data_IF_507619627803
#
_entry.id   IF_507619627803
#
_cell.length_a   1.000
_cell.length_b   1.000
_cell.length_c   1.000
_cell.angle_alpha   90.00
_cell.angle_beta   90.00
_cell.angle_gamma   90.00
#
_symmetry.space_group_name_H-M   'P 1'
#
loop_
_entity.id
_entity.type
_entity.pdbx_description
1 polymer ?
#
# COMPACT_ATOMS: atom_id res chain seq x y z
N UNK A 1 12.28 -0.50 17.16
CA UNK A 1 11.01 -0.52 16.16
C UNK A 1 10.28 0.36 16.62
N UNK A 2 9.37 0.44 17.86
CA UNK A 2 8.45 1.60 17.94
C UNK A 2 9.09 2.69 18.28
N UNK A 3 10.59 3.01 18.57
CA UNK A 3 11.20 4.11 19.01
C UNK A 3 11.74 5.04 17.79
N UNK A 4 12.07 3.73 16.76
CA UNK A 4 12.51 4.20 15.50
C UNK A 4 11.20 4.84 14.62
N UNK A 5 10.34 3.95 14.65
CA UNK A 5 8.72 4.46 13.75
C UNK A 5 8.46 6.29 14.39
N UNK A 6 8.52 6.65 16.00
CA UNK A 6 8.60 7.50 16.51
C UNK A 6 9.91 8.82 16.34
N UNK A 7 11.08 8.34 16.23
CA UNK A 7 11.97 9.05 15.44
C UNK A 7 11.37 9.54 14.04
N UNK A 8 11.39 8.61 13.27
CA UNK A 8 11.26 8.60 11.98
C UNK A 8 10.12 10.01 11.46
N UNK A 9 8.83 9.64 12.35
CA UNK A 9 7.74 10.34 12.34
C UNK A 9 8.08 11.40 12.73
N UNK A 10 8.64 12.11 13.50
CA UNK A 10 9.24 13.48 14.32
C UNK A 10 9.65 14.27 13.33
N UNK A 11 10.97 13.00 12.70
CA UNK A 11 11.64 14.14 11.54
C UNK A 11 11.15 14.60 10.85
N UNK A 12 9.59 13.92 9.86
CA UNK A 12 8.95 14.02 9.03
C UNK A 12 8.29 15.45 9.78
N UNK A 13 7.69 15.07 10.58
CA UNK A 13 6.40 16.27 11.34
C UNK A 13 7.66 17.64 11.07
N UNK A 14 9.01 17.70 11.79
CA UNK A 14 9.83 18.59 11.89
C UNK A 14 10.20 19.22 10.21
N UNK A 15 10.52 18.28 9.32
CA UNK A 15 11.01 18.60 7.85
C UNK A 15 9.48 18.98 6.90
N UNK A 16 8.32 18.72 7.53
CA UNK A 16 6.94 19.29 6.83
C UNK A 16 6.15 20.00 7.67
N UNK A 17 6.75 21.13 8.66
CA UNK A 17 6.43 22.27 9.23
C UNK A 17 5.01 21.42 9.69
N UNK A 18 4.98 20.39 10.24
CA UNK A 18 3.47 19.91 11.38
C UNK A 18 2.57 19.88 9.88
N UNK A 19 2.56 19.49 8.42
CA UNK A 19 1.78 19.57 7.63
C UNK A 19 0.48 18.44 8.22
N UNK A 20 0.58 17.74 8.91
CA UNK A 20 -0.81 16.68 9.52
C UNK A 20 -1.43 15.99 8.33
N UNK A 21 -1.05 15.10 7.82
CA UNK A 21 -1.69 14.21 6.48
C UNK A 21 -3.12 13.70 7.38
N UNK A 22 -4.41 13.42 6.60
CA UNK A 22 -5.10 13.09 6.63
C UNK A 22 -5.32 11.70 6.06
N UNK A 23 -4.64 11.18 4.50
CA UNK A 23 -4.68 10.38 3.76
C UNK A 23 -3.22 9.96 3.60
N UNK A 24 -3.43 8.46 3.46
CA UNK A 24 -1.93 7.94 2.96
C UNK A 24 -2.19 7.23 2.14
N UNK A 25 -1.26 7.54 1.01
CA UNK A 25 -1.35 6.72 -0.63
C UNK A 25 0.09 6.24 -1.07
N UNK A 26 -0.21 5.08 -1.65
CA UNK A 26 0.89 4.16 -1.63
C UNK A 26 0.71 3.77 -3.32
N UNK A 27 1.90 4.56 -4.22
CA UNK A 27 1.47 4.79 -5.58
C UNK A 27 2.53 3.64 -5.78
N UNK A 28 1.82 2.64 -6.90
CA UNK A 28 2.22 1.56 -7.22
C UNK A 28 3.09 1.57 -8.70
N UNK A 29 3.96 0.59 -9.18
CA UNK A 29 4.09 -0.05 -10.77
C UNK A 29 2.78 1.00 -11.74
N UNK A 30 3.58 2.15 -12.59
CA UNK A 30 2.34 2.32 -13.40
C UNK A 30 1.05 3.35 -13.17
N UNK A 31 1.96 3.63 -11.76
CA UNK A 31 0.55 4.87 -11.06
C UNK A 31 1.36 6.22 -10.30
N UNK A 32 2.48 6.00 -10.43
CA UNK A 32 3.50 7.09 -10.12
C UNK A 32 2.81 8.52 -10.77
N UNK A 33 2.19 8.50 -11.70
CA UNK A 33 1.44 9.80 -12.82
C UNK A 33 0.73 10.61 -11.71
N UNK A 34 -0.15 10.19 -10.38
CA UNK A 34 -1.23 10.15 -9.84
C UNK A 34 -0.11 11.31 -8.99
N UNK A 35 1.01 11.35 -8.49
CA UNK A 35 2.21 12.67 -7.98
C UNK A 35 1.82 13.74 -8.44
N UNK A 36 1.70 14.31 -10.22
CA UNK A 36 1.39 14.93 -10.79
C UNK A 36 -0.15 16.11 -10.11
N UNK A 37 -0.48 15.38 -9.88
CA UNK A 37 -1.83 16.03 -9.28
C UNK A 37 -2.18 16.18 -7.86
N UNK A 38 -1.15 16.17 -6.75
CA UNK A 38 -1.19 16.68 -5.69
C UNK A 38 -0.53 17.95 -5.62
N UNK A 39 -1.43 18.92 -5.42
CA UNK A 39 -0.73 20.25 -5.25
C UNK A 39 0.22 19.95 -3.64
N UNK A 40 1.83 19.94 -4.64
CA UNK A 40 2.93 19.34 -3.66
C UNK A 40 3.17 20.92 -2.73
N UNK A 41 3.22 20.53 -1.17
CA UNK A 41 4.09 21.39 -0.27
C UNK A 41 5.10 21.01 0.14
N UNK A 42 5.55 19.83 0.46
CA UNK A 42 6.54 18.93 0.60
C UNK A 42 6.89 17.78 -0.26
N UNK A 43 8.37 17.56 -0.43
CA UNK A 43 8.94 16.16 -0.77
C UNK A 43 9.74 15.79 -0.17
N UNK A 44 10.12 14.99 0.40
CA UNK A 44 11.42 14.68 0.75
C UNK A 44 11.53 13.01 0.42
N UNK A 45 13.28 13.00 -0.38
CA UNK A 45 13.82 11.54 -0.64
C UNK A 45 13.55 10.17 0.85
N UNK A 46 13.47 9.32 0.39
CA UNK A 46 13.59 8.09 0.98
C UNK A 46 14.69 8.02 1.88
N UNK A 47 15.97 8.44 0.72
CA UNK A 47 17.22 8.28 1.55
C UNK A 47 17.78 9.36 2.60
N UNK A 48 17.40 10.16 2.36
CA UNK A 48 16.83 11.08 3.63
C UNK A 48 16.01 11.15 4.80
N UNK A 49 15.49 10.06 4.99
CA UNK A 49 14.46 10.00 5.61
C UNK A 49 15.08 8.73 6.73
N UNK A 50 15.28 9.10 7.76
CA UNK A 50 15.98 7.92 8.91
C UNK A 50 15.45 6.32 8.95
N UNK A 51 15.53 5.67 8.97
CA UNK A 51 15.32 4.47 8.79
C UNK A 51 14.08 4.04 7.96
N UNK A 52 13.92 4.68 6.53
CA UNK A 52 13.49 3.99 5.70
C UNK A 52 14.38 3.51 4.47
N UNK A 53 14.06 2.30 4.01
CA UNK A 53 14.35 1.62 3.03
C UNK A 53 14.49 1.92 1.85
N UNK A 54 15.65 2.21 0.65
CA UNK A 54 15.64 2.62 -0.27
C UNK A 54 14.91 1.67 -1.30
N UNK A 55 14.17 2.26 -2.41
CA UNK A 55 13.74 1.66 -3.51
C UNK A 55 14.55 1.74 -4.30
N UNK A 56 14.92 -0.13 -4.72
CA UNK A 56 15.57 -0.48 -5.98
C UNK A 56 15.08 -0.53 -7.44
N UNK A 57 13.69 -0.85 -7.40
CA UNK A 57 12.78 -1.00 -8.49
C UNK A 57 12.95 0.18 -9.33
N UNK A 58 13.00 0.15 -10.34
CA UNK A 58 13.09 1.09 -11.66
C UNK A 58 11.51 1.86 -11.95
N UNK A 59 11.12 2.91 -12.27
CA UNK A 59 10.16 3.50 -12.45
C UNK A 59 9.99 3.99 -10.82
N UNK A 60 10.37 3.31 -9.16
CA UNK A 60 9.97 4.29 -8.41
C UNK A 60 11.05 5.86 -8.28
N UNK A 61 10.10 6.59 -8.24
CA UNK A 61 11.36 8.04 -7.92
C UNK A 61 11.63 7.63 -6.21
N UNK A 62 10.97 7.32 -5.17
CA UNK A 62 11.93 7.08 -3.83
C UNK A 62 11.30 8.13 -3.12
N UNK A 63 10.54 8.85 -3.16
CA UNK A 63 10.43 9.80 -2.58
C UNK A 63 8.71 9.67 -1.80
N UNK A 64 8.81 10.56 -0.54
CA UNK A 64 7.13 11.07 0.03
C UNK A 64 6.98 12.24 -0.59
N UNK A 65 5.64 12.67 -0.83
CA UNK A 65 5.06 13.90 -1.10
C UNK A 65 3.93 13.95 -0.23
N UNK A 66 4.01 15.09 0.26
CA UNK A 66 3.45 15.83 1.06
C UNK A 66 2.51 17.42 0.35
N UNK A 67 1.16 17.36 0.80
CA UNK A 67 0.60 18.24 0.00
C UNK A 67 -1.55 18.15 -0.27
N UNK A 68 -1.86 18.84 -0.83
CA UNK A 68 -3.40 18.41 -1.07
C UNK A 68 -4.20 17.83 -2.52
N UNK A 69 -4.92 17.28 -2.21
CA UNK A 69 -5.89 16.95 -3.55
C UNK A 69 -7.05 17.13 -3.27
N UNK A 70 -7.70 17.92 -4.17
CA UNK A 70 -9.67 17.97 -3.72
C UNK A 70 -9.40 18.52 -2.38
N UNK A 71 -8.63 19.59 -1.96
CA UNK A 71 -8.46 20.09 -0.74
C UNK A 71 -8.27 19.21 0.88
N UNK A 72 -8.19 17.90 -0.11
CA UNK A 72 -8.01 16.75 0.92
C UNK A 72 -6.19 17.05 1.67
N UNK A 73 -5.47 17.10 2.62
CA UNK A 73 -4.39 16.71 2.82
C UNK A 73 -3.58 15.52 2.73
N UNK A 74 -2.85 14.92 1.82
CA UNK A 74 -1.93 13.68 1.69
C UNK A 74 -0.86 13.79 2.04
N UNK A 75 -0.45 12.70 2.21
CA UNK A 75 0.83 11.84 2.05
C UNK A 75 1.07 10.82 1.15
N UNK A 76 1.97 11.07 0.13
CA UNK A 76 2.21 10.06 -0.70
C UNK A 76 3.34 9.15 -0.83
N UNK A 77 3.58 8.05 -0.95
CA UNK A 77 4.74 7.53 -1.39
C UNK A 77 4.87 7.45 -2.86
N UNK A 78 5.71 8.02 -3.48
CA UNK A 78 6.18 7.91 -4.88
C UNK A 78 6.81 6.63 -4.99
N UNK A 79 6.30 5.58 -5.03
CA UNK A 79 7.34 4.29 -4.95
C UNK A 79 7.18 3.53 -3.63
N UNK A 80 6.82 2.09 -3.60
CA UNK A 80 7.18 1.47 -2.48
C UNK A 80 8.36 0.25 -2.35
N UNK A 81 8.42 -0.15 -1.40
CA UNK A 81 9.48 -1.15 -0.98
C UNK A 81 8.65 -2.54 -1.43
N UNK A 82 9.39 -3.86 -1.53
CA UNK A 82 9.37 -4.74 -1.60
C UNK A 82 10.07 -6.01 -0.88
N UNK A 83 9.24 -7.39 -0.43
CA UNK A 83 10.28 -8.15 -0.18
C UNK A 83 11.14 -8.65 -0.86
N UNK A 84 10.87 -8.98 -2.16
CA UNK A 84 12.13 -9.51 -3.49
C UNK A 84 13.33 -8.39 -3.29
N UNK A 85 13.34 -7.27 -3.06
CA UNK A 85 14.47 -6.48 -3.00
C UNK A 85 15.31 -6.69 -1.57
N UNK A 86 14.89 -7.80 -0.61
CA UNK A 86 15.77 -8.72 0.26
C UNK A 86 15.41 -7.78 1.55
N UNK A 87 14.23 -7.25 1.17
CA UNK A 87 13.98 -6.07 2.97
C UNK A 87 13.00 -7.27 3.83
N UNK A 88 13.18 -7.46 5.08
CA UNK A 88 12.35 -7.71 5.91
C UNK A 88 10.55 -7.26 5.72
N UNK A 89 10.00 -7.91 6.54
CA UNK A 89 8.46 -7.57 6.58
C UNK A 89 8.32 -6.55 7.16
N UNK A 90 8.77 -6.29 8.32
CA UNK A 90 9.21 -5.09 9.22
C UNK A 90 9.44 -4.15 8.79
N UNK A 91 10.54 -4.19 7.43
CA UNK A 91 11.47 -2.78 7.00
C UNK A 91 10.47 -2.37 6.03
N UNK A 92 9.92 -3.56 5.17
CA UNK A 92 8.66 -2.92 3.82
C UNK A 92 7.10 -2.03 4.21
N UNK A 93 6.91 -3.05 5.73
CA UNK A 93 5.28 -2.11 6.61
C UNK A 93 6.14 -1.13 7.04
N UNK A 94 7.41 -0.32 7.24
CA UNK A 94 7.53 0.47 8.30
C UNK A 94 7.02 1.83 7.64
N UNK A 95 7.15 2.03 6.58
CA UNK A 95 6.64 3.51 6.42
C UNK A 95 4.84 3.14 6.89
N UNK A 96 4.12 2.65 6.06
CA UNK A 96 2.76 2.69 6.88
C UNK A 96 2.69 2.99 8.65
N UNK A 97 3.34 2.31 9.37
CA UNK A 97 3.73 2.83 10.61
C UNK A 97 3.99 3.95 10.87
N UNK A 98 4.68 4.15 9.85
CA UNK A 98 5.62 5.82 10.06
C UNK A 98 4.26 6.83 9.36
N UNK A 99 3.18 6.60 8.78
CA UNK A 99 2.59 7.46 8.62
C UNK A 99 1.28 7.20 9.28
N UNK A 100 0.79 5.89 9.80
CA UNK A 100 0.16 6.11 11.08
C UNK A 100 0.02 6.95 12.30
N UNK A 101 1.90 7.44 12.31
CA UNK A 101 2.05 8.29 13.70
C UNK A 101 2.03 9.57 13.08
N UNK A 102 2.15 9.85 11.56
CA UNK A 102 1.86 11.23 11.63
C UNK A 102 0.56 11.63 11.38
N UNK A 103 -0.60 10.71 11.63
CA UNK A 103 -1.76 10.79 11.89
C UNK A 103 -3.06 10.78 11.25
N UNK A 104 -2.82 9.66 9.70
CA UNK A 104 -3.37 9.61 8.37
C UNK A 104 -4.54 8.44 9.13
N UNK A 105 -6.00 9.09 8.40
CA UNK A 105 -7.26 8.03 9.04
C UNK A 105 -7.71 7.00 8.03
N UNK A 106 -7.07 7.54 6.73
CA UNK A 106 -7.19 6.53 5.61
C UNK A 106 -6.06 6.42 4.87
N UNK A 107 -6.05 5.26 4.73
CA UNK A 107 -4.56 4.76 3.44
C UNK A 107 -5.28 3.72 2.16
N UNK A 108 -4.72 4.37 1.40
CA UNK A 108 -4.88 3.70 -0.56
C UNK A 108 -3.83 3.07 -1.04
N UNK A 109 -3.63 1.86 -1.37
CA UNK A 109 -2.97 1.18 -1.62
C UNK A 109 -3.25 0.71 -2.79
N UNK A 110 -2.51 1.35 -4.22
CA UNK A 110 -2.77 0.57 -5.39
C UNK A 110 -1.33 0.06 -5.40
N UNK A 111 -1.24 -1.20 -6.98
CA UNK A 111 -0.63 -1.79 -7.90
C UNK A 111 -0.89 -2.28 -9.10
N UNK A 112 0.11 -2.97 -9.70
CA UNK A 112 -0.06 -3.49 -11.41
C UNK A 112 -0.09 -4.95 -10.50
N UNK A 113 -1.23 -5.92 -10.74
CA UNK A 113 -0.82 -7.11 -10.96
C UNK A 113 -1.59 -8.18 -11.93
N UNK A 114 -1.35 -9.49 -12.31
CA UNK A 114 -1.85 -10.20 -13.05
C UNK A 114 -2.82 -10.82 -13.11
N UNK A 115 -3.93 -10.44 -13.84
CA UNK A 115 -5.50 -11.29 -13.82
C UNK A 115 -5.56 -12.63 -14.06
N UNK A 116 -6.03 -13.09 -12.70
CA UNK A 116 -6.35 -14.63 -12.45
C UNK A 116 -7.67 -14.86 -13.07
N UNK A 117 -8.58 -14.19 -12.78
CA UNK A 117 -10.10 -14.39 -13.59
C UNK A 117 -10.26 -13.89 -14.56
N UNK A 118 -10.71 -14.85 -15.56
CA UNK A 118 -10.70 -14.93 -17.37
C UNK A 118 -12.07 -13.66 -17.44
N UNK A 119 -12.83 -13.16 -16.85
CA UNK A 119 -13.30 -11.96 -17.20
C UNK A 119 -12.73 -10.72 -16.95
N UNK A 120 -11.70 -10.69 -16.49
CA UNK A 120 -10.60 -9.49 -16.23
C UNK A 120 -9.80 -9.18 -17.25
N UNK A 121 -9.48 -8.00 -18.13
CA UNK A 121 -8.68 -7.60 -19.19
C UNK A 121 -7.74 -6.97 -18.52
N UNK A 122 -6.80 -6.33 -19.74
CA UNK A 122 -5.42 -5.65 -19.47
C UNK A 122 -6.30 -4.15 -19.24
N UNK A 123 -5.49 -3.65 -18.50
CA UNK A 123 -5.87 -1.90 -18.44
C UNK A 123 -7.43 -1.60 -17.23
N UNK A 124 -7.99 -3.14 -17.06
CA UNK A 124 -9.03 -3.25 -16.02
C UNK A 124 -8.78 -1.92 -14.75
N UNK A 125 -9.17 -1.66 -14.06
CA UNK A 125 -9.14 -1.45 -12.61
C UNK A 125 -10.24 -2.51 -11.75
N UNK A 126 -9.63 -3.01 -10.72
CA UNK A 126 -10.00 -3.78 -9.81
C UNK A 126 -10.10 -3.10 -8.24
N UNK A 127 -10.67 -2.86 -7.63
CA UNK A 127 -11.03 -3.04 -6.12
C UNK A 127 -10.68 -4.44 -5.41
N UNK A 128 -9.88 -4.13 -4.79
CA UNK A 128 -10.00 -5.05 -3.73
C UNK A 128 -10.76 -5.87 -2.53
N UNK A 129 -11.09 -6.23 -2.35
CA UNK A 129 -12.53 -6.77 -1.65
C UNK A 129 -11.87 -7.64 -0.45
N UNK A 130 -11.21 -8.42 -0.92
CA UNK A 130 -10.09 -9.05 0.53
C UNK A 130 -8.91 -10.00 -0.56
N UNK A 131 -8.33 -10.41 0.33
CA UNK A 131 -7.32 -10.85 -0.34
C UNK A 131 -6.88 -12.35 0.72
N UNK A 132 -5.49 -12.82 0.30
CA UNK A 132 -4.70 -14.23 0.50
C UNK A 132 -3.17 -14.02 0.36
N UNK A 133 -3.19 -13.90 1.94
CA UNK A 133 -1.07 -13.74 2.17
C UNK A 133 -0.94 -15.31 1.88
N UNK A 134 -0.01 -15.23 1.08
CA UNK A 134 1.23 -16.61 0.72
C UNK A 134 2.91 -15.61 0.87
N UNK A 135 2.61 -14.30 1.71
CA UNK A 135 4.25 -14.13 1.82
C UNK A 135 4.22 -14.20 3.36
N UNK A 136 5.52 -13.92 4.13
CA UNK A 136 5.69 -14.07 5.64
C UNK A 136 4.64 -12.80 6.22
N UNK A 137 4.13 -12.91 6.96
CA UNK A 137 3.42 -12.07 7.73
C UNK A 137 4.41 -10.95 8.71
N UNK A 138 3.94 -9.65 8.53
CA UNK A 138 4.95 -8.81 9.42
C UNK A 138 4.89 -8.84 10.87
N UNK A 139 3.33 -9.31 11.34
CA UNK A 139 3.14 -9.45 12.64
C UNK A 139 3.78 -10.95 13.18
N UNK A 140 4.95 -11.18 12.71
CA UNK A 140 5.45 -12.55 13.53
C UNK A 140 6.84 -11.88 13.91
N UNK A 141 6.43 -12.00 15.67
CA UNK A 141 7.63 -11.85 16.54
C UNK A 141 7.00 -11.40 17.63
N UNK A 142 7.70 -10.41 18.01
CA UNK A 142 7.28 -9.60 19.34
C UNK A 142 6.07 -9.08 19.43
N UNK A 143 4.97 -8.87 20.14
CA UNK A 143 3.76 -7.96 19.68
C UNK A 143 4.31 -6.53 20.16
N UNK A 144 3.96 -5.59 20.08
CA UNK A 144 4.43 -3.76 20.79
C UNK A 144 2.67 -3.46 20.30
N UNK A 145 2.33 -3.65 22.19
CA UNK A 145 0.92 -3.18 22.18
C UNK A 145 0.65 -2.20 21.73
N UNK A 146 1.33 -0.94 22.06
CA UNK A 146 1.62 0.19 21.11
C UNK A 146 0.91 0.78 19.95
N UNK A 147 1.26 -0.42 18.76
CA UNK A 147 0.70 -0.69 17.68
C UNK A 147 -0.51 -1.42 17.18
N UNK A 148 -1.22 -1.97 18.02
CA UNK A 148 -1.74 -2.74 17.81
C UNK A 148 -2.04 -4.22 18.88
N UNK A 149 -3.46 -4.73 18.44
CA UNK A 149 -3.37 -6.16 19.42
C UNK A 149 -2.50 -7.80 18.83
N UNK A 150 -2.28 -8.08 20.12
CA UNK A 150 -1.68 -9.22 19.42
C UNK A 150 -2.10 -9.94 18.44
N UNK A 151 -3.31 -10.47 18.14
CA UNK A 151 -4.27 -11.10 17.04
C UNK A 151 -5.08 -9.55 16.76
N UNK A 152 -4.84 -9.32 15.35
CA UNK A 152 -6.09 -8.11 14.65
C UNK A 152 -7.07 -9.09 13.98
N UNK A 153 -8.18 -8.76 14.15
CA UNK A 153 -9.23 -9.25 13.36
C UNK A 153 -9.56 -8.83 11.80
N UNK A 154 -8.95 -9.63 11.24
CA UNK A 154 -9.06 -9.13 9.56
C UNK A 154 -9.68 -9.25 8.57
N UNK A 155 -11.11 -9.78 9.74
CA UNK A 155 -12.78 -9.94 8.79
C UNK A 155 -13.32 -8.50 7.77
N UNK A 156 -12.94 -7.00 8.29
CA UNK A 156 -12.93 -6.02 7.68
C UNK A 156 -12.14 -5.45 7.06
N UNK A 157 -10.97 -6.06 6.91
CA UNK A 157 -9.60 -4.97 6.65
C UNK A 157 -9.46 -4.51 5.63
N UNK A 158 -10.76 -4.40 4.58
CA UNK A 158 -10.98 -3.39 3.47
C UNK A 158 -12.37 -2.66 3.94
N UNK A 159 -12.44 -1.33 3.98
CA UNK A 159 -13.19 -0.45 4.23
C UNK A 159 -14.80 -0.32 3.13
N UNK A 160 -15.51 -1.12 3.93
CA UNK A 160 -16.82 -1.33 2.76
C UNK A 160 -17.33 0.03 2.33
N UNK A 161 -17.41 1.19 3.47
CA UNK A 161 -17.87 2.51 3.36
C UNK A 161 -17.27 2.83 2.15
N UNK A 162 -15.63 3.09 2.55
CA UNK A 162 -14.93 3.57 0.92
C UNK A 162 -15.50 2.66 0.01
N UNK A 163 -15.25 1.58 -0.64
CA UNK A 163 -15.33 0.60 -1.56
C UNK A 163 -17.12 0.89 -2.13
N UNK A 164 -17.98 1.27 -1.50
CA UNK A 164 -18.78 1.99 -1.57
C UNK A 164 -18.83 3.73 -2.38
N UNK A 165 -18.17 4.00 -2.12
CA UNK A 165 -18.13 5.64 -2.20
C UNK A 165 -17.58 5.58 -4.13
N UNK A 166 -16.46 4.52 -3.95
CA UNK A 166 -15.51 4.64 -4.87
C UNK A 166 -16.46 3.61 -6.02
N UNK A 167 -17.10 2.71 -5.31
CA UNK A 167 -18.05 2.51 -6.75
C UNK A 167 -18.88 3.42 -7.15
N UNK A 168 -20.02 4.14 -6.41
CA UNK A 168 -20.76 5.50 -6.54
C UNK A 168 -20.09 6.56 -7.74
N UNK A 169 -18.92 6.54 -7.12
CA UNK A 169 -17.87 7.74 -8.18
C UNK A 169 -17.66 7.08 -9.23
N UNK A 170 -17.56 5.80 -9.46
CA UNK A 170 -17.34 5.06 -10.82
C UNK A 170 -18.10 4.50 -11.72
N UNK A 171 -19.28 4.60 -11.06
CA UNK A 171 -20.44 5.08 -11.40
C UNK A 171 -20.61 5.80 -12.53
N UNK A 172 -20.83 7.09 -11.75
CA UNK A 172 -21.03 8.57 -11.96
C UNK A 172 -19.95 8.95 -13.01
N UNK A 173 -18.77 8.47 -13.09
CA UNK A 173 -17.79 8.70 -14.17
C UNK A 173 -17.23 7.73 -14.95
N UNK A 174 -18.85 7.06 -15.08
CA UNK A 174 -18.87 5.94 -16.56
C UNK A 174 -17.41 4.69 -16.56
N UNK A 175 -16.42 4.75 -14.98
CA UNK A 175 -15.53 4.04 -14.71
C UNK A 175 -15.99 2.22 -14.55
N UNK A 176 -15.02 1.57 -15.36
CA UNK A 176 -15.71 0.07 -15.41
C UNK A 176 -15.17 -0.13 -14.14
N UNK A 177 -15.40 -0.65 -12.94
CA UNK A 177 -14.42 -1.77 -11.86
C UNK A 177 -14.88 -3.01 -12.01
N UNK A 178 -13.68 -3.73 -11.58
CA UNK A 178 -13.88 -5.22 -11.19
C UNK A 178 -13.54 -5.03 -9.79
N UNK A 179 -14.10 -6.60 -9.15
CA UNK A 179 -14.18 -6.69 -7.56
C UNK A 179 -13.56 -8.10 -7.63
N UNK A 180 -12.78 -8.61 -6.86
CA UNK A 180 -12.07 -9.26 -6.17
C UNK A 180 -10.83 -9.64 -5.23
N UNK A 181 -10.32 -10.96 -5.31
CA UNK A 181 -9.56 -10.88 -4.13
C UNK A 181 -8.01 -10.91 -5.20
N UNK A 182 -7.22 -10.33 -3.96
CA UNK A 182 -6.03 -10.34 -4.29
C UNK A 182 -5.27 -11.10 -3.85
N UNK A 183 -4.23 -12.23 -3.98
CA UNK A 183 -3.16 -13.36 -3.89
C UNK A 183 -1.63 -12.65 -3.88
N UNK A 184 -1.39 -12.64 -2.99
CA UNK A 184 0.44 -11.96 -2.38
C UNK A 184 0.94 -13.06 -2.33
N UNK A 185 1.93 -13.31 -3.27
CA UNK A 185 3.16 -13.57 -3.62
C UNK A 185 4.44 -13.05 -3.45
N UNK A 186 5.64 -14.01 -3.17
CA UNK A 186 6.66 -12.97 -3.15
C UNK A 186 7.38 -12.66 -4.02
N UNK A 187 7.49 -13.01 -5.08
CA UNK A 187 7.98 -12.78 -6.30
C UNK A 187 9.81 -12.97 -6.40
N UNK A 188 10.78 -12.62 -7.02
CA UNK A 188 10.99 -11.89 -8.29
C UNK A 188 10.07 -12.82 -9.10
N UNK A 189 9.97 -14.08 -9.11
CA UNK A 189 9.38 -14.56 -10.34
C UNK A 189 8.02 -14.21 -10.76
N UNK A 190 7.48 -13.99 -12.11
CA UNK A 190 6.59 -14.53 -12.40
C UNK A 190 5.68 -15.88 -12.08
N UNK A 191 4.59 -15.96 -11.60
CA UNK A 191 3.90 -17.44 -11.43
C UNK A 191 3.81 -18.23 -12.94
N UNK A 192 4.12 -19.58 -12.54
CA UNK A 192 3.91 -20.89 -13.43
C UNK A 192 2.44 -20.87 -14.24
N UNK A 193 2.44 -21.93 -14.64
CA UNK A 193 0.65 -21.79 -14.96
C UNK A 193 0.08 -22.61 -13.78
N UNK A 194 0.72 -23.92 -12.95
CA UNK A 194 0.23 -24.66 -12.24
C UNK A 194 0.18 -23.61 -10.82
N UNK A 195 0.73 -22.67 -10.43
CA UNK A 195 0.83 -21.39 -9.56
C UNK A 195 -0.65 -20.63 -10.10
N UNK A 196 -0.17 -20.35 -11.08
CA UNK A 196 -1.93 -19.71 -11.65
C UNK A 196 -3.63 -20.40 -11.48
N UNK A 197 -3.39 -21.65 -11.91
CA UNK A 197 -4.32 -22.63 -11.23
C UNK A 197 -4.80 -22.71 -10.05
N UNK A 198 -3.55 -23.06 -9.29
CA UNK A 198 -3.58 -22.80 -7.69
C UNK A 198 -4.30 -21.54 -7.05
N UNK A 199 -3.68 -20.36 -7.39
CA UNK A 199 -4.43 -19.19 -6.67
C UNK A 199 -5.91 -18.99 -7.42
N UNK A 200 -6.55 -19.16 -8.52
CA UNK A 200 -7.50 -19.90 -9.16
C UNK A 200 -8.66 -20.65 -8.08
N UNK A 201 -7.93 -21.61 -8.03
CA UNK A 201 -8.43 -22.86 -6.87
C UNK A 201 -8.68 -21.95 -5.27
N UNK A 202 -8.07 -21.43 -4.92
CA UNK A 202 -7.84 -21.03 -3.89
C UNK A 202 -9.18 -19.89 -3.88
N UNK A 203 -9.35 -19.48 -4.62
CA UNK A 203 -10.45 -18.23 -5.13
C UNK A 203 -9.77 -17.06 -5.58
N UNK A 204 -8.81 -16.58 -5.64
CA UNK A 204 -7.98 -15.36 -6.50
C UNK A 204 -8.28 -15.15 -7.58
N UNK A 205 -8.72 -13.67 -7.57
CA UNK A 205 -9.34 -13.12 -8.78
C UNK A 205 -7.58 -12.45 -9.71
N UNK A 206 -6.69 -11.98 -9.01
CA UNK A 206 -5.56 -11.18 -9.61
C UNK A 206 -4.51 -11.42 -8.68
N UNK A 207 -3.34 -11.78 -8.88
CA UNK A 207 -1.65 -11.86 -8.34
C UNK A 207 -1.06 -10.48 -8.32
N UNK A 208 -0.04 -10.42 -7.32
CA UNK A 208 0.69 -9.74 -7.23
C UNK A 208 1.88 -9.62 -6.02
N UNK A 209 2.85 -8.65 -6.06
CA UNK A 209 3.95 -9.03 -5.24
C UNK A 209 3.86 -8.09 -3.81
N UNK A 210 2.78 -7.52 -3.30
CA UNK A 210 3.16 -6.48 -2.59
C UNK A 210 2.40 -5.84 -1.35
N UNK A 211 0.68 -5.55 -2.06
CA UNK A 211 -0.38 -4.93 -1.41
C UNK A 211 -1.00 -5.45 -0.06
N UNK A 212 -0.88 -6.41 -0.08
CA UNK A 212 -1.74 -7.24 0.96
C UNK A 212 -0.93 -7.20 2.14
N UNK A 213 0.15 -6.80 2.36
CA UNK A 213 1.47 -7.09 3.69
C UNK A 213 0.94 -5.19 3.96
N UNK A 214 1.22 -4.16 3.28
CA UNK A 214 0.43 -3.01 4.02
C UNK A 214 -0.90 -2.74 4.72
N UNK A 215 -1.87 -3.68 4.73
CA UNK A 215 -2.91 -3.66 5.14
C UNK A 215 -2.80 -4.78 6.82
N UNK A 216 -2.11 -5.16 6.56
CA UNK A 216 -2.11 -6.02 7.43
C UNK A 216 -1.30 -5.78 8.72
N UNK A 217 -0.72 -4.41 8.28
CA UNK A 217 -0.11 -3.19 9.73
C UNK A 217 -1.12 -2.80 10.67
N UNK A 218 -1.57 -2.95 11.99
CA UNK A 218 -2.25 -2.36 12.40
C UNK A 218 -2.18 -0.97 12.72
#
# INVERSE_FOLDING_TARGET
MLEEIKKTAAFIDAATSSFAPEVGIILGTGLGGFADKIDTAFAIEYKDIPGFPVSTVEGHKGRMIFGTVEGRKVVAMQGRFHYYEGYTMQQVTFPVRVMQQLGIKYLFVSNASGGINTSFRVGDLMVITDHINLMPNPLIGRNIAELGPRFPDMHNCYDKALIAKATAIAEEENIKLQYGVYVGGTGPTFETQAEYRYFKNIGGDAAGMSTCLLYTSP
#
